data_IF_896685344884
#
_entry.id   IF_896685344884
#
_cell.length_a   1.000
_cell.length_b   1.000
_cell.length_c   1.000
_cell.angle_alpha   90.00
_cell.angle_beta   90.00
_cell.angle_gamma   90.00
#
_symmetry.space_group_name_H-M   'P 1'
#
loop_
_entity.id
_entity.type
_entity.pdbx_description
1 polymer ?
#
# COMPACT_ATOMS: atom_id res chain seq x y z
N UNK A 1 55.40 18.17 -21.39
CA UNK A 1 55.55 18.20 -19.91
C UNK A 1 54.63 18.57 -18.75
N UNK A 2 55.27 19.88 -18.85
CA UNK A 2 54.63 20.45 -17.37
C UNK A 2 53.09 20.86 -17.61
N UNK A 3 52.15 20.60 -18.60
CA UNK A 3 50.71 20.59 -18.29
C UNK A 3 50.33 19.47 -18.13
N UNK A 4 51.04 18.15 -18.31
CA UNK A 4 50.79 16.66 -17.98
C UNK A 4 51.15 16.84 -16.35
N UNK A 5 51.66 17.32 -15.84
CA UNK A 5 52.09 17.78 -14.23
C UNK A 5 50.98 18.58 -14.00
N UNK A 6 50.68 19.66 -14.34
CA UNK A 6 49.46 20.28 -13.97
C UNK A 6 48.00 19.01 -13.67
N UNK A 7 47.76 18.51 -14.73
CA UNK A 7 46.69 17.24 -15.10
C UNK A 7 46.05 16.50 -13.76
N UNK A 8 48.08 15.66 -13.75
CA UNK A 8 48.26 14.39 -12.52
C UNK A 8 47.44 15.70 -11.23
N UNK A 9 47.89 16.50 -11.03
CA UNK A 9 48.21 16.86 -9.97
C UNK A 9 46.48 17.75 -9.55
N UNK A 10 45.73 17.76 -10.85
CA UNK A 10 44.13 17.63 -10.51
C UNK A 10 43.91 16.58 -10.32
N UNK A 11 43.88 15.80 -11.03
CA UNK A 11 43.70 14.15 -11.01
C UNK A 11 43.42 13.88 -9.23
N UNK A 12 44.90 13.98 -8.71
CA UNK A 12 44.74 13.42 -7.57
C UNK A 12 44.02 14.65 -6.48
N UNK A 13 44.00 15.80 -6.75
CA UNK A 13 43.21 16.77 -6.18
C UNK A 13 41.59 16.39 -6.38
N UNK A 14 40.93 15.89 -7.44
CA UNK A 14 39.69 15.24 -7.50
C UNK A 14 39.77 13.93 -6.54
N UNK A 15 40.33 12.76 -6.61
CA UNK A 15 40.45 11.83 -5.77
C UNK A 15 40.08 12.24 -4.05
N UNK A 16 41.02 13.57 -3.81
CA UNK A 16 41.10 13.79 -2.55
C UNK A 16 39.46 14.04 -1.89
N UNK A 17 38.70 15.36 -3.00
CA UNK A 17 37.31 15.45 -3.34
C UNK A 17 36.46 14.51 -2.89
N UNK A 18 36.79 13.49 -3.52
CA UNK A 18 35.70 12.31 -3.69
C UNK A 18 35.94 11.40 -1.92
N UNK A 19 37.25 11.19 -2.06
CA UNK A 19 37.17 11.05 -0.34
C UNK A 19 36.82 11.78 0.53
N UNK A 20 36.66 12.94 0.42
CA UNK A 20 36.44 13.91 1.65
C UNK A 20 34.48 14.24 0.97
N UNK A 21 33.96 13.59 0.37
CA UNK A 21 32.68 13.75 -0.41
C UNK A 21 32.00 12.47 0.10
N UNK A 22 33.00 11.41 -0.14
CA UNK A 22 32.10 9.96 0.51
C UNK A 22 32.21 9.97 2.23
N UNK A 23 33.30 10.40 2.44
CA UNK A 23 33.18 10.60 4.59
C UNK A 23 31.92 11.65 4.76
N UNK A 24 31.40 12.38 3.96
CA UNK A 24 30.48 13.71 4.55
C UNK A 24 29.51 12.25 4.20
N UNK A 25 29.43 11.83 3.13
CA UNK A 25 28.39 11.04 3.15
C UNK A 25 27.50 10.14 3.41
N UNK A 26 28.89 9.45 4.10
CA UNK A 26 28.55 8.55 5.31
C UNK A 26 28.36 8.97 6.51
N UNK A 27 28.57 9.85 6.92
CA UNK A 27 28.47 10.86 8.02
C UNK A 27 27.11 11.81 8.37
N UNK A 28 26.64 11.83 7.22
CA UNK A 28 25.17 12.21 6.58
C UNK A 28 24.38 11.43 6.80
N UNK A 29 24.25 10.07 6.36
CA UNK A 29 24.46 8.79 6.49
C UNK A 29 23.86 8.29 8.34
N UNK A 30 24.92 8.13 9.28
CA UNK A 30 24.97 8.02 10.55
C UNK A 30 23.90 8.90 11.30
N UNK A 31 23.88 10.30 10.52
CA UNK A 31 23.32 11.54 11.64
C UNK A 31 21.49 11.24 11.15
N UNK A 32 21.47 10.85 10.28
CA UNK A 32 19.80 10.32 9.20
C UNK A 32 19.22 9.29 10.16
N UNK A 33 20.31 8.28 10.51
CA UNK A 33 19.84 6.83 11.46
C UNK A 33 19.93 7.36 13.03
N UNK A 34 20.21 8.38 13.44
CA UNK A 34 20.42 9.04 14.75
C UNK A 34 19.25 9.52 15.04
N UNK A 35 19.17 10.51 13.59
CA UNK A 35 17.90 11.79 13.80
C UNK A 35 16.40 11.14 14.30
N UNK A 36 16.13 11.49 15.12
CA UNK A 36 14.97 10.74 16.12
C UNK A 36 14.05 12.17 15.82
N UNK A 37 14.01 12.94 14.76
CA UNK A 37 13.09 14.07 14.56
C UNK A 37 12.94 14.43 13.03
N UNK A 38 11.72 14.43 12.40
CA UNK A 38 11.29 14.23 11.31
C UNK A 38 11.71 15.66 10.77
N UNK A 39 11.92 16.82 11.15
CA UNK A 39 12.74 18.37 10.67
C UNK A 39 14.72 17.49 10.25
N UNK A 40 15.01 16.77 11.56
CA UNK A 40 16.61 16.40 11.13
C UNK A 40 16.16 15.71 9.88
N UNK A 41 15.37 14.52 9.56
CA UNK A 41 15.64 13.58 8.70
C UNK A 41 15.39 14.46 7.57
N UNK A 42 14.55 15.38 7.32
CA UNK A 42 14.33 15.95 5.97
C UNK A 42 15.60 16.62 5.79
N UNK A 43 15.74 17.53 6.86
CA UNK A 43 17.42 18.08 6.64
C UNK A 43 18.73 17.55 6.24
N UNK A 44 18.47 16.00 6.74
CA UNK A 44 19.63 15.05 6.12
C UNK A 44 19.36 14.44 4.67
N UNK A 45 18.35 14.26 4.68
CA UNK A 45 17.86 13.86 3.14
C UNK A 45 18.27 14.92 2.06
N UNK A 46 18.37 16.31 2.27
CA UNK A 46 18.18 17.38 1.63
C UNK A 46 19.65 17.97 1.10
N UNK A 47 20.29 17.27 2.77
CA UNK A 47 21.81 17.96 2.56
C UNK A 47 22.81 16.76 1.88
N UNK A 48 22.38 15.16 2.18
CA UNK A 48 22.91 14.50 1.57
C UNK A 48 22.51 13.97 -0.42
N UNK A 49 21.50 14.85 -0.47
CA UNK A 49 20.79 15.23 -1.50
C UNK A 49 22.04 16.14 -2.50
N UNK A 50 22.29 17.17 -1.54
CA UNK A 50 23.19 18.43 -2.05
C UNK A 50 24.56 17.17 -2.67
N UNK A 51 24.94 16.75 -1.22
CA UNK A 51 26.48 16.16 -1.38
C UNK A 51 26.45 14.96 -2.60
N UNK A 52 25.59 14.13 -3.00
CA UNK A 52 25.50 13.48 -4.18
C UNK A 52 25.45 14.10 -5.42
N UNK A 53 24.75 15.31 -5.82
CA UNK A 53 25.39 15.69 -6.78
C UNK A 53 26.86 16.80 -7.02
N UNK A 54 27.48 16.45 -5.94
CA UNK A 54 29.27 17.29 -6.02
C UNK A 54 29.75 15.58 -6.60
N UNK A 55 29.79 15.03 -5.78
CA UNK A 55 29.88 13.45 -6.26
C UNK A 55 29.46 12.96 -7.77
N UNK A 56 28.33 13.21 -7.92
CA UNK A 56 28.34 13.35 -9.52
C UNK A 56 29.21 14.16 -11.05
N UNK A 57 29.06 15.63 -10.20
CA UNK A 57 30.54 16.14 -10.72
C UNK A 57 31.67 15.59 -11.05
N UNK A 58 32.12 15.43 -10.14
CA UNK A 58 33.47 14.73 -9.75
C UNK A 58 33.46 13.32 -10.39
N UNK A 59 32.21 12.89 -10.86
CA UNK A 59 32.54 11.02 -11.55
C UNK A 59 32.30 11.71 -12.75
N UNK A 60 31.51 12.85 -13.61
CA UNK A 60 32.00 13.07 -15.13
C UNK A 60 33.02 14.02 -15.07
N UNK A 61 33.79 14.86 -14.59
CA UNK A 61 35.17 14.80 -14.33
C UNK A 61 36.03 13.62 -14.70
N UNK A 62 36.13 12.98 -14.24
CA UNK A 62 36.39 11.37 -13.77
C UNK A 62 36.51 10.83 -15.41
N UNK A 63 35.12 10.78 -15.85
CA UNK A 63 34.94 10.29 -17.03
C UNK A 63 35.18 11.34 -18.33
N UNK A 64 35.41 12.11 -18.49
CA UNK A 64 35.84 13.01 -19.44
C UNK A 64 37.38 12.95 -19.49
N UNK A 65 38.31 12.77 -18.45
CA UNK A 65 39.95 12.19 -17.76
C UNK A 65 39.89 10.65 -18.72
N UNK A 66 39.17 9.92 -18.26
CA UNK A 66 38.80 8.59 -18.72
C UNK A 66 38.99 8.54 -20.61
N UNK A 67 38.07 9.53 -21.11
CA UNK A 67 38.06 9.66 -22.22
C UNK A 67 39.39 10.52 -23.02
N UNK A 68 39.84 11.24 -22.61
CA UNK A 68 41.55 11.38 -22.99
C UNK A 68 42.73 10.73 -23.34
N UNK A 69 43.68 10.86 -24.22
CA UNK A 69 44.68 10.00 -24.61
C UNK A 69 45.67 10.38 -23.71
N UNK A 70 45.71 11.65 -22.92
CA UNK A 70 46.88 12.08 -21.95
C UNK A 70 47.31 10.77 -21.07
N UNK A 71 46.16 10.17 -20.63
CA UNK A 71 46.37 9.21 -19.41
C UNK A 71 46.26 8.11 -20.02
N UNK A 72 47.37 7.28 -19.59
CA UNK A 72 48.08 5.95 -19.84
C UNK A 72 47.50 4.69 -19.09
N UNK A 73 47.50 5.03 -17.58
CA UNK A 73 46.97 4.66 -16.19
C UNK A 73 45.92 5.22 -15.91
N UNK A 74 44.50 4.11 -15.87
CA UNK A 74 42.88 4.95 -15.97
C UNK A 74 42.58 3.62 -14.97
N UNK A 75 43.23 2.92 -14.39
CA UNK A 75 42.54 1.76 -13.19
C UNK A 75 42.35 2.27 -12.03
N UNK A 76 43.09 3.38 -11.30
CA UNK A 76 42.29 4.77 -10.54
C UNK A 76 41.05 5.65 -10.59
N UNK A 77 40.82 6.19 -12.10
CA UNK A 77 40.37 6.42 -12.49
C UNK A 77 38.67 5.54 -12.61
N UNK A 78 39.00 4.60 -12.67
CA UNK A 78 37.79 3.36 -12.84
C UNK A 78 37.65 3.34 -11.22
N UNK A 79 38.27 3.36 -10.13
CA UNK A 79 37.89 3.01 -9.15
C UNK A 79 37.13 3.77 -8.26
N UNK A 80 37.80 5.25 -8.35
CA UNK A 80 36.62 6.47 -8.28
C UNK A 80 35.71 6.49 -8.63
N UNK A 81 35.40 6.30 -9.95
CA UNK A 81 34.04 6.37 -10.76
C UNK A 81 33.09 5.54 -10.09
N UNK A 82 33.63 4.17 -9.94
CA UNK A 82 33.21 3.12 -9.15
C UNK A 82 32.14 3.31 -7.51
N UNK A 83 33.22 4.00 -7.13
CA UNK A 83 33.10 4.35 -5.28
C UNK A 83 31.65 5.33 -5.55
N UNK A 84 31.58 5.99 -6.64
CA UNK A 84 31.01 7.49 -6.81
C UNK A 84 29.46 6.58 -7.42
N UNK A 85 29.44 5.52 -7.94
CA UNK A 85 28.66 5.24 -8.78
C UNK A 85 27.88 4.18 -7.87
N UNK A 86 28.49 3.88 -6.81
CA UNK A 86 27.73 2.93 -6.01
C UNK A 86 27.36 3.91 -4.79
N UNK A 87 27.90 5.54 -4.74
CA UNK A 87 27.09 5.95 -3.34
C UNK A 87 25.49 6.64 -4.02
N UNK A 88 25.80 6.83 -5.48
CA UNK A 88 24.28 6.91 -6.39
C UNK A 88 23.71 6.02 -6.17
N UNK A 89 23.98 4.53 -5.86
CA UNK A 89 22.51 3.73 -5.96
C UNK A 89 22.55 3.41 -4.55
N UNK A 90 23.00 3.49 -3.38
CA UNK A 90 22.60 3.66 -2.26
C UNK A 90 21.43 4.86 -1.99
N UNK A 91 22.48 5.69 -2.50
CA UNK A 91 21.16 7.40 -2.23
C UNK A 91 19.90 6.98 -3.33
N UNK A 92 19.58 6.24 -4.02
CA UNK A 92 18.98 6.02 -5.21
C UNK A 92 17.45 5.02 -4.02
N UNK A 93 18.56 4.03 -3.51
CA UNK A 93 17.50 3.32 -2.51
C UNK A 93 16.99 3.85 -1.56
N UNK A 94 17.96 4.68 -0.57
CA UNK A 94 17.65 6.07 0.35
C UNK A 94 16.52 6.72 -0.35
N UNK A 95 16.35 7.34 -1.26
CA UNK A 95 15.45 8.15 -2.21
C UNK A 95 14.31 7.59 -2.02
N UNK A 96 14.06 6.19 -2.86
CA UNK A 96 13.06 5.53 -2.71
C UNK A 96 12.34 5.12 -1.73
N UNK A 97 13.11 4.87 -0.62
CA UNK A 97 12.67 3.67 0.79
C UNK A 97 11.98 4.88 1.63
N UNK A 98 12.53 6.35 1.28
CA UNK A 98 12.29 7.53 1.77
C UNK A 98 10.80 8.13 1.19
N UNK A 99 10.67 7.34 0.19
CA UNK A 99 9.41 8.04 -1.15
C UNK A 99 8.28 6.93 -0.85
N UNK A 100 8.52 6.02 -0.42
CA UNK A 100 7.50 4.57 -0.12
C UNK A 100 6.82 4.54 1.24
N UNK A 101 8.21 5.12 2.14
CA UNK A 101 7.73 5.08 3.68
C UNK A 101 7.12 6.40 3.87
N UNK A 102 6.42 7.25 3.07
CA UNK A 102 5.18 8.70 2.80
C UNK A 102 4.43 8.41 3.46
N UNK A 103 3.71 7.24 3.13
CA UNK A 103 2.92 6.19 3.11
C UNK A 103 2.52 5.45 4.03
N UNK A 104 3.53 5.70 5.59
CA UNK A 104 3.75 4.92 6.77
C UNK A 104 4.29 5.94 7.87
N UNK A 105 4.32 7.27 6.94
CA UNK A 105 4.72 8.32 8.02
C UNK A 105 4.17 9.62 7.79
N UNK A 106 3.86 10.25 7.14
CA UNK A 106 2.55 11.23 6.19
C UNK A 106 1.64 11.22 7.11
N UNK A 107 0.84 10.12 8.08
CA UNK A 107 0.16 9.92 9.33
C UNK A 107 0.13 11.36 10.52
N UNK A 108 0.99 11.55 10.74
CA UNK A 108 1.23 12.51 12.12
C UNK A 108 1.61 13.94 11.99
N UNK A 109 1.45 14.30 10.51
CA UNK A 109 1.88 15.57 10.06
C UNK A 109 0.47 15.83 9.21
N UNK A 110 0.13 14.82 8.82
CA UNK A 110 -1.95 14.90 8.27
C UNK A 110 -2.72 14.83 9.06
N UNK A 111 -2.65 14.28 10.19
CA UNK A 111 -3.63 14.35 11.08
C UNK A 111 -4.23 15.79 11.61
N UNK A 112 -3.44 16.57 11.21
CA UNK A 112 -3.94 18.22 11.31
C UNK A 112 -4.87 18.52 10.12
N UNK A 113 -5.02 17.45 9.08
CA UNK A 113 -5.44 18.31 7.94
C UNK A 113 -6.59 17.19 7.68
N UNK A 114 -6.51 15.80 7.67
CA UNK A 114 -7.78 15.15 7.56
C UNK A 114 -9.20 15.70 8.04
N UNK A 115 -10.26 15.64 7.03
CA UNK A 115 -11.74 15.85 7.62
C UNK A 115 -11.55 15.29 9.10
N UNK A 116 -12.14 15.83 10.24
CA UNK A 116 -12.40 14.83 11.26
C UNK A 116 -13.29 13.80 10.91
N UNK A 117 -14.36 13.82 10.38
CA UNK A 117 -14.71 12.29 9.81
C UNK A 117 -13.47 11.00 8.78
N UNK A 118 -12.84 11.95 8.55
CA UNK A 118 -12.02 10.72 7.47
C UNK A 118 -11.12 10.34 8.96
N UNK A 119 -10.87 10.92 9.55
CA UNK A 119 -9.82 10.36 11.54
C UNK A 119 -10.47 9.69 11.61
N UNK A 120 -11.32 10.13 12.50
CA UNK A 120 -12.94 9.15 12.95
C UNK A 120 -12.98 7.61 11.90
N UNK A 121 -13.18 7.79 10.76
CA UNK A 121 -13.57 6.50 10.18
C UNK A 121 -11.95 5.70 9.77
N UNK A 122 -11.23 5.98 10.13
CA UNK A 122 -9.61 5.55 9.94
C UNK A 122 -9.75 4.96 11.57
N UNK A 123 -9.71 5.62 12.42
CA UNK A 123 -9.62 4.90 13.82
C UNK A 123 -10.68 4.18 14.03
N UNK A 124 -12.13 4.24 14.04
CA UNK A 124 -12.71 2.52 13.83
C UNK A 124 -12.43 1.94 13.32
N UNK A 125 -12.50 1.83 11.93
CA UNK A 125 -11.39 0.99 10.90
C UNK A 125 -10.16 -0.16 11.32
N UNK A 126 -9.22 0.90 11.80
CA UNK A 126 -8.52 0.03 12.52
C UNK A 126 -8.80 -1.18 13.55
N UNK A 127 -9.86 0.09 15.02
CA UNK A 127 -10.70 -0.99 16.06
C UNK A 127 -10.88 -1.75 15.56
N UNK A 128 -11.65 -2.19 14.15
CA UNK A 128 -12.82 -3.21 14.05
C UNK A 128 -12.02 -4.11 13.67
N UNK A 129 -10.42 -3.82 12.78
CA UNK A 129 -9.58 -4.83 12.43
C UNK A 129 -8.87 -5.40 13.66
N UNK A 130 -8.67 -4.71 14.68
CA UNK A 130 -8.00 -5.25 16.14
C UNK A 130 -9.16 -6.22 16.23
N UNK A 131 -10.34 -5.86 16.96
CA UNK A 131 -11.38 -6.62 16.68
C UNK A 131 -11.54 -8.06 16.47
N UNK A 132 -11.30 -7.60 15.23
CA UNK A 132 -11.61 -9.11 14.12
C UNK A 132 -10.17 -9.87 13.96
N UNK A 133 -9.15 -9.41 14.30
CA UNK A 133 -7.61 -10.45 14.57
C UNK A 133 -7.53 -10.79 16.19
N UNK A 134 -8.24 -10.09 16.74
CA UNK A 134 -8.60 -10.98 18.42
C UNK A 134 -9.24 -12.21 18.49
N UNK A 135 -10.54 -12.25 17.74
CA UNK A 135 -11.31 -13.17 17.49
C UNK A 135 -11.10 -14.18 16.46
N UNK A 136 -10.12 -14.20 15.64
CA UNK A 136 -9.27 -15.11 15.00
C UNK A 136 -7.76 -15.64 15.93
N UNK A 137 -7.33 -14.82 16.48
CA UNK A 137 -6.47 -15.56 17.46
C UNK A 137 -7.05 -16.47 18.51
N UNK A 138 -8.52 -16.05 18.67
CA UNK A 138 -9.41 -17.22 19.78
C UNK A 138 -10.05 -18.22 18.96
N UNK A 139 -10.20 -18.30 17.45
CA UNK A 139 -10.36 -19.15 16.94
C UNK A 139 -9.39 -19.65 16.39
N UNK A 140 -8.50 -19.84 16.37
CA UNK A 140 -6.68 -20.52 16.20
C UNK A 140 -6.50 -21.71 17.66
N UNK A 141 -6.77 -20.54 18.79
CA UNK A 141 -6.65 -21.46 19.92
C UNK A 141 -7.66 -22.55 20.62
N UNK A 142 -9.22 -22.06 19.77
CA UNK A 142 -10.22 -23.13 20.01
C UNK A 142 -9.97 -24.32 18.85
N UNK A 143 -9.58 -24.01 17.35
CA UNK A 143 -9.23 -25.33 16.80
C UNK A 143 -8.21 -26.06 17.23
N UNK A 144 -6.62 -25.58 17.79
CA UNK A 144 -6.14 -26.44 18.29
C UNK A 144 -6.52 -26.96 19.51
N UNK A 145 -7.07 -26.73 20.65
CA UNK A 145 -7.95 -27.33 21.18
C UNK A 145 -8.66 -29.13 21.09
N UNK A 146 -9.36 -28.44 19.75
CA UNK A 146 -10.49 -29.43 19.13
C UNK A 146 -9.75 -30.53 18.66
N UNK A 147 -9.00 -30.09 18.16
CA UNK A 147 -7.44 -31.24 17.35
C UNK A 147 -6.89 -31.96 18.21
N UNK A 148 -6.14 -31.61 19.73
CA UNK A 148 -6.11 -31.61 20.41
C UNK A 148 -6.66 -32.38 21.41
N UNK A 149 -7.91 -32.53 21.88
CA UNK A 149 -8.66 -33.54 21.97
C UNK A 149 -9.00 -34.60 21.65
N UNK A 150 -9.23 -34.40 20.00
CA UNK A 150 -9.48 -35.34 19.20
C UNK A 150 -8.86 -36.42 18.44
N UNK A 151 -7.04 -35.93 18.82
CA UNK A 151 -6.10 -36.47 19.05
C UNK A 151 -5.82 -37.61 19.75
N UNK A 152 -6.11 -36.79 21.16
CA UNK A 152 -5.82 -37.74 22.81
C UNK A 152 -7.03 -38.98 22.55
N UNK A 153 -8.29 -38.88 22.24
CA UNK A 153 -9.42 -39.83 21.47
C UNK A 153 -8.82 -41.47 20.82
N UNK A 154 -7.84 -40.55 19.30
CA UNK A 154 -7.72 -41.50 18.21
C UNK A 154 -6.22 -42.54 18.81
N UNK A 155 -5.52 -41.80 19.61
CA UNK A 155 -4.20 -42.60 19.84
C UNK A 155 -4.60 -43.99 20.87
N UNK A 156 -6.13 -43.68 21.58
CA UNK A 156 -6.31 -44.60 22.72
C UNK A 156 -6.19 -46.35 22.36
N UNK A 157 -5.76 -47.14 22.19
CA UNK A 157 -5.58 -48.73 21.34
C UNK A 157 -6.45 -49.88 22.91
N UNK A 158 -7.46 -49.76 22.72
CA UNK A 158 -8.22 -50.81 23.51
C UNK A 158 -7.74 -50.96 24.81
N UNK A 159 -8.72 -50.58 25.86
CA UNK A 159 -9.14 -51.44 27.16
C UNK A 159 -10.26 -50.92 27.98
N UNK A 160 -11.53 -51.19 27.03
CA UNK A 160 -12.80 -51.28 27.79
C UNK A 160 -13.06 -51.63 29.37
N UNK A 161 -13.62 -50.09 29.57
CA UNK A 161 -13.87 -50.44 31.21
C UNK A 161 -15.06 -49.04 31.12
N UNK A 162 -15.84 -49.32 32.43
CA UNK A 162 -17.13 -48.52 32.45
C UNK A 162 -16.30 -46.64 32.79
N UNK A 163 -15.52 -46.00 32.94
CA UNK A 163 -15.02 -45.35 32.81
C UNK A 163 -14.62 -44.72 31.55
N UNK A 164 -13.72 -45.11 30.67
CA UNK A 164 -14.15 -44.64 29.01
C UNK A 164 -14.84 -44.15 28.33
N UNK A 165 -16.32 -44.65 28.86
CA UNK A 165 -17.37 -44.20 28.31
C UNK A 165 -17.71 -42.84 28.70
N UNK A 166 -17.40 -42.58 30.40
CA UNK A 166 -17.71 -41.29 30.83
C UNK A 166 -16.70 -40.38 30.31
N UNK A 167 -15.50 -40.41 30.81
CA UNK A 167 -14.42 -39.27 29.96
C UNK A 167 -14.56 -39.23 28.60
N UNK A 168 -14.88 -40.47 28.08
CA UNK A 168 -15.81 -39.69 26.38
C UNK A 168 -16.82 -38.90 26.33
N UNK A 169 -17.76 -39.07 26.90
CA UNK A 169 -19.33 -38.22 26.92
C UNK A 169 -18.51 -36.63 27.80
N UNK A 170 -17.50 -36.49 28.07
CA UNK A 170 -17.27 -35.45 28.62
C UNK A 170 -16.08 -34.50 27.73
N UNK A 171 -15.11 -35.57 26.97
CA UNK A 171 -14.54 -35.05 25.32
C UNK A 171 -15.35 -34.21 24.32
N UNK A 172 -16.87 -35.73 24.18
CA UNK A 172 -17.57 -35.21 22.96
C UNK A 172 -18.20 -33.61 23.59
N UNK A 173 -18.76 -33.73 24.55
CA UNK A 173 -19.44 -32.27 25.20
C UNK A 173 -18.02 -31.37 25.08
N UNK A 174 -17.41 -31.32 25.76
CA UNK A 174 -16.24 -30.06 25.31
C UNK A 174 -15.56 -29.42 24.13
N UNK A 175 -15.68 -30.87 22.97
CA UNK A 175 -15.66 -30.43 21.74
C UNK A 175 -17.01 -29.77 21.33
N UNK A 176 -17.95 -30.06 21.72
CA UNK A 176 -19.18 -29.73 21.34
C UNK A 176 -19.08 -27.92 21.63
N UNK A 177 -18.61 -27.78 22.84
CA UNK A 177 -19.23 -26.47 23.39
C UNK A 177 -17.69 -25.12 22.97
N UNK A 178 -16.72 -26.29 22.36
CA UNK A 178 -15.87 -25.41 21.72
C UNK A 178 -16.20 -24.96 20.15
N UNK A 179 -17.03 -25.83 19.48
CA UNK A 179 -17.93 -25.90 18.03
C UNK A 179 -18.88 -24.96 18.05
N UNK A 180 -19.60 -24.53 19.34
CA UNK A 180 -20.50 -23.17 19.65
C UNK A 180 -19.55 -22.00 19.67
N UNK A 181 -18.46 -22.07 20.97
CA UNK A 181 -17.20 -20.93 20.62
C UNK A 181 -17.11 -20.73 18.97
N UNK A 182 -16.68 -21.36 18.44
CA UNK A 182 -16.07 -21.53 17.09
C UNK A 182 -16.81 -20.89 15.86
N UNK A 183 -18.63 -21.03 16.33
CA UNK A 183 -19.17 -20.74 15.21
C UNK A 183 -20.12 -19.29 16.23
N UNK A 184 -19.57 -19.15 16.78
CA UNK A 184 -20.23 -17.73 17.77
C UNK A 184 -19.09 -16.92 17.35
N UNK A 185 -17.68 -17.24 17.53
CA UNK A 185 -16.63 -16.17 16.47
C UNK A 185 -16.59 -15.86 15.40
N UNK A 186 -16.74 -16.83 14.38
CA UNK A 186 -17.24 -16.84 12.94
C UNK A 186 -18.27 -15.53 12.75
N UNK A 187 -19.59 -15.83 13.28
CA UNK A 187 -20.83 -15.19 12.80
C UNK A 187 -20.10 -13.55 13.50
N UNK A 188 -19.13 -13.33 15.02
CA UNK A 188 -18.79 -11.87 15.31
C UNK A 188 -17.98 -11.37 13.92
N UNK A 189 -16.81 -12.15 13.98
CA UNK A 189 -16.20 -11.67 12.74
C UNK A 189 -16.92 -11.25 11.57
N UNK A 190 -17.76 -12.05 11.02
CA UNK A 190 -18.81 -11.60 9.53
C UNK A 190 -19.44 -10.32 10.07
N UNK A 191 -19.75 -10.11 11.21
CA UNK A 191 -20.55 -9.08 11.73
C UNK A 191 -19.53 -7.77 11.36
N UNK A 192 -18.64 -7.83 12.08
CA UNK A 192 -17.36 -6.87 12.37
C UNK A 192 -16.77 -6.51 10.77
N UNK A 193 -16.53 -7.52 9.41
CA UNK A 193 -16.25 -7.09 8.36
C UNK A 193 -17.50 -6.80 7.67
N UNK A 194 -18.75 -6.84 8.08
CA UNK A 194 -20.06 -5.56 7.39
C UNK A 194 -19.97 -4.35 8.11
N UNK A 195 -19.94 -4.28 9.52
CA UNK A 195 -19.42 -2.77 9.91
C UNK A 195 -18.55 -2.21 9.27
N UNK A 196 -17.32 -2.96 9.01
CA UNK A 196 -16.29 -2.20 8.54
C UNK A 196 -16.33 -1.64 6.95
N UNK A 197 -17.17 -3.03 6.08
CA UNK A 197 -17.66 -2.43 5.26
C UNK A 197 -18.71 -1.30 4.74
N UNK A 198 -19.23 -0.96 5.81
CA UNK A 198 -20.12 -0.17 5.79
C UNK A 198 -19.93 1.15 6.46
N UNK A 199 -18.70 0.88 6.92
CA UNK A 199 -18.00 2.18 7.23
C UNK A 199 -17.02 2.65 6.12
N UNK A 200 -16.42 2.05 5.70
CA UNK A 200 -15.96 2.08 4.28
C UNK A 200 -16.55 2.64 3.16
N UNK A 201 -18.09 1.70 3.07
CA UNK A 201 -18.84 3.19 2.26
C UNK A 201 -19.70 3.73 2.58
N UNK A 202 -19.02 4.65 3.67
CA UNK A 202 -20.07 5.79 4.08
C UNK A 202 -21.66 5.76 4.51
N UNK A 203 -21.51 4.91 4.91
CA UNK A 203 -23.21 4.04 4.93
C UNK A 203 -23.94 4.04 5.95
N UNK A 204 -22.84 3.89 6.87
CA UNK A 204 -22.83 3.91 8.26
C UNK A 204 -21.65 4.48 9.21
N UNK A 205 -22.14 5.15 10.08
CA UNK A 205 -21.46 6.37 11.06
C UNK A 205 -20.02 5.74 11.91
N UNK A 206 -19.02 6.02 11.48
CA UNK A 206 -17.69 5.72 12.14
C UNK A 206 -18.24 5.70 14.51
N UNK A 207 -18.55 7.33 14.65
CA UNK A 207 -18.84 7.14 15.47
C UNK A 207 -20.28 6.19 16.33
N UNK A 208 -20.65 5.77 15.88
CA UNK A 208 -22.18 4.69 15.59
C UNK A 208 -21.65 3.40 15.93
N UNK A 209 -20.47 3.05 15.37
CA UNK A 209 -20.26 1.81 15.98
C UNK A 209 -19.38 1.80 17.25
N UNK A 210 -18.63 3.25 17.06
CA UNK A 210 -17.66 3.21 18.66
C UNK A 210 -18.79 3.42 19.58
N UNK A 211 -19.55 4.35 19.45
CA UNK A 211 -20.49 4.21 20.92
C UNK A 211 -21.40 3.52 21.10
N UNK A 212 -21.92 2.39 20.17
CA UNK A 212 -22.85 0.84 20.77
C UNK A 212 -21.73 -0.41 20.96
N UNK A 213 -20.93 -0.44 19.96
CA UNK A 213 -20.20 -2.05 19.49
C UNK A 213 -18.80 -1.71 20.14
N UNK A 214 -18.23 -1.06 20.68
CA UNK A 214 -16.88 -0.89 21.54
C UNK A 214 -16.80 -1.71 22.66
N UNK A 215 -17.73 -1.18 23.51
CA UNK A 215 -17.54 -1.49 24.91
C UNK A 215 -18.24 -2.94 25.08
N UNK A 216 -19.33 -3.16 24.19
CA UNK A 216 -19.77 -4.70 24.00
C UNK A 216 -18.29 -5.60 23.55
N UNK A 217 -17.28 -5.18 22.11
CA UNK A 217 -16.60 -6.10 22.06
C UNK A 217 -15.46 -6.10 22.76
N UNK A 218 -15.44 -5.30 23.52
CA UNK A 218 -13.71 -5.31 24.43
C UNK A 218 -14.78 -6.20 25.47
N UNK A 219 -15.50 -6.21 26.29
CA UNK A 219 -15.82 -6.72 27.57
C UNK A 219 -16.03 -8.69 26.52
N UNK A 220 -16.51 -8.45 25.65
CA UNK A 220 -16.15 -9.93 25.10
C UNK A 220 -15.33 -10.21 24.98
N UNK A 221 -14.21 -9.65 24.35
CA UNK A 221 -13.18 -10.17 24.33
C UNK A 221 -12.17 -10.50 25.45
N UNK A 222 -12.12 -9.75 26.44
CA UNK A 222 -12.11 -9.79 27.68
C UNK A 222 -12.32 -11.29 28.23
N UNK A 223 -13.75 -11.68 28.00
CA UNK A 223 -14.10 -12.83 28.53
C UNK A 223 -13.28 -14.22 28.09
N UNK A 224 -12.77 -13.94 27.12
CA UNK A 224 -11.80 -15.07 26.52
C UNK A 224 -10.25 -15.58 27.63
N UNK A 225 -10.02 -14.39 28.02
CA UNK A 225 -9.04 -14.34 29.07
C UNK A 225 -8.99 -15.73 30.25
N UNK A 226 -8.28 -16.30 30.59
CA UNK A 226 -8.42 -17.58 31.39
C UNK A 226 -8.28 -17.05 32.72
N UNK A 227 -7.72 -16.38 32.72
CA UNK A 227 -7.48 -14.91 34.03
C UNK A 227 -8.91 -14.55 34.95
N UNK A 228 -9.99 -14.31 33.69
CA UNK A 228 -10.76 -13.92 34.01
C UNK A 228 -12.52 -14.85 34.42
N UNK A 229 -13.17 -13.95 35.13
CA UNK A 229 -14.50 -14.45 36.36
C UNK A 229 -15.59 -14.50 35.01
N UNK A 230 -15.38 -14.12 34.02
CA UNK A 230 -16.68 -13.87 33.03
C UNK A 230 -16.59 -15.11 32.19
N UNK A 231 -18.07 -15.50 31.44
CA UNK A 231 -18.48 -16.64 30.72
C UNK A 231 -18.56 -15.89 29.24
N UNK A 232 -17.75 -16.56 28.44
CA UNK A 232 -17.69 -15.71 26.92
C UNK A 232 -19.44 -16.23 26.30
N UNK A 233 -19.88 -17.13 26.64
CA UNK A 233 -21.75 -17.50 26.07
C UNK A 233 -22.02 -16.61 27.23
N UNK A 234 -22.45 -16.08 28.21
CA UNK A 234 -23.40 -15.19 28.85
C UNK A 234 -22.76 -13.88 28.58
N UNK A 235 -21.61 -13.37 28.07
CA UNK A 235 -21.14 -12.04 27.52
C UNK A 235 -21.07 -11.49 25.97
N UNK A 236 -22.15 -12.40 25.50
CA UNK A 236 -22.62 -12.56 24.13
C UNK A 236 -23.39 -11.76 23.95
N UNK A 237 -22.55 -10.25 22.98
CA UNK A 237 -23.40 -9.00 22.47
C UNK A 237 -24.06 -9.82 21.07
N UNK A 238 -24.26 -10.85 20.80
CA UNK A 238 -25.22 -11.08 19.41
C UNK A 238 -26.42 -9.68 19.40
N UNK A 239 -27.40 -9.35 20.12
CA UNK A 239 -28.59 -8.66 20.63
C UNK A 239 -28.15 -7.06 19.40
N UNK A 240 -26.77 -7.02 19.58
CA UNK A 240 -26.58 -5.47 19.81
C UNK A 240 -26.41 -5.09 17.84
N UNK A 241 -26.31 -6.40 16.94
CA UNK A 241 -26.40 -6.34 15.77
C UNK A 241 -27.87 -6.34 15.22
N UNK A 242 -28.73 -6.35 15.99
CA UNK A 242 -29.90 -6.12 15.64
C UNK A 242 -30.90 -4.50 15.77
N UNK A 243 -29.84 -3.86 16.39
CA UNK A 243 -29.79 -2.48 16.49
C UNK A 243 -29.03 -1.88 15.47
N UNK A 244 -27.98 -2.19 15.31
CA UNK A 244 -27.31 -1.57 13.63
C UNK A 244 -28.26 -2.13 12.57
N UNK A 245 -29.42 -2.80 12.58
CA UNK A 245 -29.63 -3.56 11.02
C UNK A 245 -29.02 -3.99 10.22
N UNK A 246 -28.10 -4.46 10.48
CA UNK A 246 -27.12 -5.20 9.32
C UNK A 246 -27.68 -6.47 8.47
N UNK A 247 -28.95 -6.59 9.25
CA UNK A 247 -29.79 -8.04 8.59
C UNK A 247 -30.45 -7.06 7.10
N UNK A 248 -30.36 -6.13 7.40
CA UNK A 248 -31.16 -4.94 6.42
C UNK A 248 -30.36 -4.26 4.95
N UNK A 249 -28.75 -3.89 5.50
CA UNK A 249 -27.64 -3.95 4.48
C UNK A 249 -27.07 -4.97 3.66
N UNK A 250 -27.16 -6.23 4.59
CA UNK A 250 -26.57 -7.49 4.16
C UNK A 250 -27.18 -7.77 2.62
N UNK A 251 -28.14 -8.01 2.87
CA UNK A 251 -29.27 -7.65 1.47
C UNK A 251 -28.82 -7.16 0.50
N UNK A 252 -28.13 -5.94 0.45
CA UNK A 252 -27.36 -4.86 -0.34
C UNK A 252 -26.07 -4.76 -1.15
N UNK A 253 -25.15 -6.21 -0.01
CA UNK A 253 -24.34 -6.67 -0.28
C UNK A 253 -24.18 -8.23 -0.99
N UNK A 254 -25.45 -8.68 -1.19
CA UNK A 254 -25.30 -9.94 -1.63
C UNK A 254 -25.47 -9.95 -3.37
N UNK A 255 -24.99 -8.73 -3.93
CA UNK A 255 -25.07 -9.13 -5.81
C UNK A 255 -23.38 -9.19 -6.28
N UNK A 256 -22.65 -9.54 -5.53
CA UNK A 256 -21.63 -10.14 -5.82
C UNK A 256 -21.49 -11.68 -5.52
N UNK A 257 -21.19 -12.54 -6.21
CA UNK A 257 -21.20 -14.13 -6.17
C UNK A 257 -20.01 -14.62 -5.54
N UNK A 258 -20.55 -15.49 -3.94
CA UNK A 258 -19.60 -16.93 -3.56
C UNK A 258 -19.99 -17.92 -4.73
N UNK A 259 -19.00 -18.24 -5.42
CA UNK A 259 -18.79 -19.43 -6.02
C UNK A 259 -18.60 -20.63 -5.29
N UNK A 260 -19.48 -21.18 -5.08
CA UNK A 260 -19.51 -22.55 -5.05
C UNK A 260 -20.40 -23.51 -6.12
N UNK A 261 -19.74 -24.60 -6.29
CA UNK A 261 -19.96 -25.95 -7.17
C UNK A 261 -20.73 -27.24 -6.09
N UNK A 262 -22.10 -26.98 -6.79
CA UNK A 262 -22.60 -28.62 -7.38
C UNK A 262 -23.49 -28.57 -8.56
N UNK A 263 -23.95 -29.59 -8.65
CA UNK A 263 -24.25 -29.80 -10.18
C UNK A 263 -25.84 -30.33 -10.00
N UNK A 264 -26.06 -29.65 -11.60
CA UNK A 264 -26.95 -30.43 -12.56
C UNK A 264 -28.57 -30.05 -12.26
N UNK A 265 -29.13 -29.32 -13.60
CA UNK A 265 -30.75 -30.69 -13.97
C UNK A 265 -30.66 -29.33 -15.77
N UNK A 266 -30.63 -30.16 -16.39
CA UNK A 266 -31.06 -30.20 -17.90
C UNK A 266 -32.14 -29.28 -18.43
N UNK A 267 -31.94 -29.08 -19.66
CA UNK A 267 -32.58 -28.80 -20.95
C UNK A 267 -33.44 -27.25 -21.45
N UNK A 268 -32.99 -27.15 -22.43
CA UNK A 268 -34.07 -26.48 -23.48
C UNK A 268 -34.50 -25.25 -23.92
N UNK A 269 -34.00 -24.51 -25.08
CA UNK A 269 -35.41 -24.16 -26.08
C UNK A 269 -35.95 -22.80 -25.81
N UNK A 270 -35.02 -21.92 -26.19
CA UNK A 270 -35.38 -20.89 -27.06
C UNK A 270 -36.38 -20.03 -27.62
N UNK A 271 -35.79 -18.95 -28.50
CA UNK A 271 -36.71 -17.99 -28.92
C UNK A 271 -37.29 -16.66 -28.24
N UNK A 272 -36.66 -15.49 -29.15
CA UNK A 272 -37.21 -14.18 -28.75
C UNK A 272 -37.77 -13.11 -27.75
N UNK A 273 -37.38 -12.17 -27.59
CA UNK A 273 -38.37 -10.80 -27.33
C UNK A 273 -37.68 -9.57 -26.97
N UNK A 274 -37.23 -8.39 -26.98
CA UNK A 274 -37.11 -7.31 -26.53
C UNK A 274 -38.77 -6.66 -27.25
N UNK A 275 -38.55 -5.02 -27.01
CA UNK A 275 -38.69 -4.17 -26.31
C UNK A 275 -38.74 -3.53 -25.38
N UNK A 276 -38.23 -2.66 -24.94
CA UNK A 276 -38.26 -1.06 -24.34
C UNK A 276 -39.30 -0.45 -24.70
N UNK A 277 -39.96 0.79 -23.98
CA UNK A 277 -39.80 1.93 -23.78
C UNK A 277 -39.24 2.63 -22.62
N UNK A 278 -38.11 3.69 -22.36
CA UNK A 278 -38.22 5.11 -21.83
C UNK A 278 -38.65 6.07 -22.92
N UNK A 279 -39.08 7.50 -22.12
CA UNK A 279 -39.18 8.74 -23.18
C UNK A 279 -37.97 9.14 -23.32
N UNK A 280 -38.12 9.92 -24.55
CA UNK A 280 -37.14 11.22 -24.86
C UNK A 280 -37.12 12.67 -24.04
N UNK A 281 -36.87 13.92 -24.54
CA UNK A 281 -36.17 14.23 -26.30
C UNK A 281 -34.79 15.18 -25.87
N UNK A 282 -34.39 15.65 -26.67
CA UNK A 282 -34.48 15.81 -28.03
C UNK A 282 -33.10 15.13 -28.93
N UNK A 283 -32.05 15.64 -29.52
CA UNK A 283 -32.15 17.06 -30.50
C UNK A 283 -31.37 17.25 -32.09
N UNK A 284 -31.47 18.24 -32.63
CA UNK A 284 -30.77 18.13 -34.08
C UNK A 284 -29.52 18.19 -34.10
N UNK A 285 -28.19 18.33 -35.44
CA UNK A 285 -28.68 18.47 -36.34
C UNK A 285 -27.32 17.63 -37.21
N UNK A 286 -28.36 16.71 -38.20
CA UNK A 286 -27.47 16.76 -39.64
C UNK A 286 -26.02 16.12 -39.81
N UNK A 287 -25.88 15.46 -40.44
CA UNK A 287 -25.45 14.39 -41.61
C UNK A 287 -23.94 14.68 -41.83
N UNK A 288 -23.13 13.57 -42.94
CA UNK A 288 -23.94 12.80 -43.85
C UNK A 288 -22.63 11.62 -44.18
N UNK A 289 -23.01 10.50 -44.28
CA UNK A 289 -22.51 9.41 -45.23
C UNK A 289 -21.21 8.48 -45.05
N UNK A 290 -21.64 7.26 -45.19
CA UNK A 290 -20.68 6.06 -45.74
C UNK A 290 -19.53 5.92 -45.35
N UNK A 291 -19.34 4.49 -44.95
CA UNK A 291 -18.27 3.74 -44.62
C UNK A 291 -17.94 3.11 -46.01
N UNK A 292 -17.03 2.49 -46.21
CA UNK A 292 -16.47 2.11 -47.55
C UNK A 292 -15.05 1.40 -47.16
N UNK A 293 -15.07 -0.34 -46.89
CA UNK A 293 -13.62 -0.42 -47.15
C UNK A 293 -13.05 -1.20 -48.28
N UNK A 294 -11.64 -1.32 -48.44
CA UNK A 294 -10.65 -1.70 -48.83
C UNK A 294 -9.29 -1.72 -48.78
N UNK A 295 -8.62 -2.43 -48.77
CA UNK A 295 -7.20 -2.85 -48.69
C UNK A 295 -6.46 -2.80 -49.71
N UNK A 296 -5.54 -2.96 -49.73
CA UNK A 296 -3.93 -3.76 -50.34
C UNK A 296 -2.81 -2.46 -50.92
N UNK A 297 -1.69 -2.85 -51.59
CA UNK A 297 -0.52 -2.62 -52.07
C UNK A 297 0.14 -1.33 -52.22
N UNK A 298 1.09 -1.29 -50.82
CA UNK A 298 2.59 -0.93 -51.15
C UNK A 298 2.68 -0.01 -52.66
N UNK A 299 3.95 0.95 -52.59
CA UNK A 299 5.27 0.96 -53.36
C UNK A 299 5.62 2.20 -52.60
N UNK A 300 6.91 2.06 -52.31
CA UNK A 300 8.45 3.07 -52.93
C UNK A 300 8.40 4.94 -52.41
N UNK A 301 8.96 5.36 -52.01
CA UNK A 301 9.33 6.43 -52.26
C UNK A 301 8.99 7.58 -52.33
N UNK A 302 9.51 9.04 -52.81
CA UNK A 302 10.95 9.42 -51.84
C UNK A 302 11.11 10.91 -51.30
N UNK A 303 11.95 10.96 -50.39
CA UNK A 303 12.25 12.32 -49.63
C UNK A 303 13.00 13.48 -50.37
N UNK A 304 12.78 14.61 -50.49
CA UNK A 304 12.87 15.56 -49.85
C UNK A 304 12.46 16.73 -49.51
N UNK A 305 13.38 17.36 -48.50
CA UNK A 305 12.53 18.85 -47.81
C UNK A 305 13.74 19.97 -48.88
N UNK A 306 13.05 21.16 -49.05
CA UNK A 306 13.75 22.38 -49.03
C UNK A 306 13.67 23.62 -48.36
N UNK A 307 14.27 24.24 -47.54
CA UNK A 307 14.34 25.74 -47.23
C UNK A 307 13.16 26.58 -46.75
N UNK A 308 13.51 27.28 -45.80
CA UNK A 308 13.14 28.70 -45.44
C UNK A 308 13.62 29.32 -46.33
N UNK A 309 13.20 30.82 -46.82
CA UNK A 309 13.26 32.00 -45.96
C UNK A 309 12.10 33.26 -45.79
N UNK A 310 12.87 34.13 -44.61
CA UNK A 310 12.32 35.30 -44.43
C UNK A 310 11.14 36.21 -44.14
N UNK A 311 10.73 36.76 -43.24
CA UNK A 311 10.30 37.96 -43.44
C UNK A 311 10.56 39.08 -41.80
N UNK A 312 10.59 40.43 -41.51
CA UNK A 312 10.29 40.92 -40.25
C UNK A 312 9.15 41.46 -40.07
N UNK A 313 8.56 41.63 -39.04
CA UNK A 313 8.25 43.31 -38.56
C UNK A 313 8.88 43.24 -37.17
N UNK A 314 8.28 44.92 -36.86
CA UNK A 314 9.28 45.22 -35.78
C UNK A 314 8.37 45.94 -34.91
N UNK A 315 8.03 45.73 -33.52
CA UNK A 315 7.33 46.76 -32.74
C UNK A 315 8.06 46.19 -31.49
N UNK A 316 7.89 46.67 -30.28
CA UNK A 316 7.40 48.11 -29.81
C UNK A 316 8.20 47.98 -28.38
N UNK A 317 8.67 49.22 -27.90
CA UNK A 317 9.34 49.20 -26.09
C UNK A 317 8.05 50.13 -25.33
N UNK A 318 8.43 48.98 -24.41
CA UNK A 318 8.03 50.07 -22.78
C UNK A 318 8.56 48.80 -21.67
N UNK A 319 9.43 49.23 -21.11
CA UNK A 319 10.07 49.16 -19.80
C UNK A 319 9.72 49.75 -18.56
N UNK A 320 9.78 48.96 -17.05
CA UNK A 320 9.26 49.90 -16.36
C UNK A 320 10.84 49.74 -14.94
N UNK A 321 11.38 50.67 -15.17
CA UNK A 321 12.39 50.94 -13.88
C UNK A 321 11.46 51.42 -12.51
N UNK A 322 11.56 51.01 -11.50
CA UNK A 322 10.88 51.58 -9.78
C UNK A 322 12.01 52.37 -9.66
N UNK A 323 11.39 53.60 -9.64
CA UNK A 323 12.48 54.68 -8.73
C UNK A 323 12.38 55.01 -7.06
N UNK A 324 13.60 54.53 -6.68
CA UNK A 324 13.89 54.77 -4.94
C UNK A 324 13.72 56.85 -4.74
N UNK A 325 13.00 57.01 -3.84
CA UNK A 325 12.93 58.09 -2.76
C UNK A 325 12.10 57.79 -1.51
N UNK A 326 12.35 57.83 -0.38
CA UNK A 326 12.20 57.97 0.83
C UNK A 326 12.72 57.13 2.11
#
# INVERSE_FOLDING_TARGET
MAEKRKLLNEIDKCYKKIDEGVEVFEEIMLKMHEANSDNQREKCQDDLKKEIKKLQRLRDQIKGWQNSSDIKDKDKLIQYRKIIEHRMEQFKDIERENKTKPHSKQGLCAEEKLDPREKEKFETNEWLRTQIKHLEEEKDKAEALVETISSSESGGRKRGKKGDSAKKNENDKRIEELKHQLERIAFHTSKLEVCMRLVDNDSLSSKTVMDCLKDAMETYIESFDPDSDMCPTENDPEDIYEEFSLSSFAVQLSGIHVAGDDEKCSSENGANGSPTPMPKELDESKQRHSSGSGATSSIHRDRPTPHTPLKLTNYGCCGAELSWST
#
